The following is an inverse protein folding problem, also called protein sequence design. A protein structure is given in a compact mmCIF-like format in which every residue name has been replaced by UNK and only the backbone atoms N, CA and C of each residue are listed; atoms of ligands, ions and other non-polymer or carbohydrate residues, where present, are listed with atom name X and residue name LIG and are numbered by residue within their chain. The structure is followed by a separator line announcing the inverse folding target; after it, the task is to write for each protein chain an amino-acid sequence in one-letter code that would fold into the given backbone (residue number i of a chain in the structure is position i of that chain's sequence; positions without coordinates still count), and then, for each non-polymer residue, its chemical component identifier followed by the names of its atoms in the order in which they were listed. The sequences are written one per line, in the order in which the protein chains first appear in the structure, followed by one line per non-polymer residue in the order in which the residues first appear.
data_IF_327065967850
#
_entry.id   IF_327065967850
#
_cell.length_a   1.000
_cell.length_b   1.000
_cell.length_c   1.000
_cell.angle_alpha   90.00
_cell.angle_beta   90.00
_cell.angle_gamma   90.00
#
_symmetry.space_group_name_H-M   'P 1'
#
loop_
_entity.id
_entity.type
_entity.pdbx_description
1 polymer ?
#
# COMPACT_ATOMS: atom_id res chain seq x y z
N UNK A 1 2.35 -41.05 9.44
CA UNK A 1 1.43 -39.59 9.25
C UNK A 1 2.15 -38.32 9.30
N UNK A 2 3.44 -38.30 10.03
CA UNK A 2 4.73 -37.38 10.15
C UNK A 2 5.05 -36.93 8.99
N UNK A 3 5.41 -37.58 7.97
CA UNK A 3 6.50 -37.41 6.74
C UNK A 3 4.82 -36.16 5.50
N UNK A 4 4.05 -37.09 5.70
CA UNK A 4 2.99 -36.82 4.66
C UNK A 4 2.19 -34.99 5.49
N UNK A 5 2.38 -34.97 6.43
CA UNK A 5 2.01 -33.53 7.24
C UNK A 5 3.42 -32.86 6.84
N UNK A 6 4.82 -33.36 7.15
CA UNK A 6 5.86 -32.38 7.13
C UNK A 6 6.22 -31.76 5.43
N UNK A 7 5.82 -32.91 4.20
CA UNK A 7 5.74 -32.39 2.85
C UNK A 7 4.73 -31.58 2.82
N UNK A 8 3.73 -31.27 3.13
CA UNK A 8 2.25 -30.83 3.04
C UNK A 8 2.89 -29.12 3.69
N UNK A 9 3.67 -29.25 4.62
CA UNK A 9 4.04 -27.87 5.39
C UNK A 9 4.72 -27.08 4.39
N UNK A 10 5.74 -28.09 4.09
CA UNK A 10 7.08 -27.14 2.92
C UNK A 10 6.07 -27.09 1.43
N UNK A 11 5.06 -27.41 1.06
CA UNK A 11 4.86 -26.99 0.07
C UNK A 11 3.69 -25.54 0.35
N UNK A 12 3.10 -25.85 1.64
CA UNK A 12 2.53 -24.34 2.14
C UNK A 12 3.57 -23.24 2.13
N UNK A 13 4.63 -23.64 2.56
CA UNK A 13 5.70 -22.40 2.95
C UNK A 13 6.29 -22.08 1.90
N UNK A 14 6.61 -23.01 0.89
CA UNK A 14 7.61 -22.55 -0.44
C UNK A 14 6.46 -21.95 -1.37
N UNK A 15 5.21 -21.65 -1.46
CA UNK A 15 3.54 -21.30 -1.91
C UNK A 15 3.73 -20.07 -1.74
N UNK A 16 3.70 -19.78 -0.08
CA UNK A 16 3.51 -18.42 0.56
C UNK A 16 4.96 -17.96 0.54
N UNK A 17 6.25 -18.41 0.17
CA UNK A 17 7.57 -17.23 -0.02
C UNK A 17 7.14 -17.26 -1.71
N UNK A 18 6.70 -17.90 -2.52
CA UNK A 18 6.92 -17.12 -3.77
C UNK A 18 5.30 -16.19 -4.10
N UNK A 19 4.52 -16.31 -3.19
CA UNK A 19 3.85 -14.79 -3.02
C UNK A 19 4.43 -13.71 -2.57
N UNK A 20 4.97 -14.14 -1.76
CA UNK A 20 5.99 -12.85 -0.62
C UNK A 20 6.74 -12.53 -1.61
N UNK A 21 7.43 -13.14 -2.46
CA UNK A 21 8.62 -12.71 -3.52
C UNK A 21 7.86 -11.81 -4.67
N UNK A 22 6.30 -12.59 -5.10
CA UNK A 22 6.11 -11.78 -6.28
C UNK A 22 5.27 -10.09 -5.55
N UNK A 23 4.50 -10.11 -4.35
CA UNK A 23 4.86 -9.17 -3.34
C UNK A 23 5.77 -8.11 -3.62
N UNK A 24 6.64 -8.46 -3.28
CA UNK A 24 8.23 -7.60 -2.83
C UNK A 24 8.17 -7.14 -4.70
N UNK A 25 8.46 -7.92 -5.52
CA UNK A 25 8.65 -7.76 -7.25
C UNK A 25 7.63 -6.51 -7.82
N UNK A 26 6.52 -6.54 -7.20
CA UNK A 26 5.55 -5.93 -7.47
C UNK A 26 5.21 -4.30 -7.02
N UNK A 27 5.42 -4.14 -5.69
CA UNK A 27 6.16 -3.05 -4.85
C UNK A 27 7.34 -2.51 -5.68
N UNK A 28 8.65 -3.09 -5.40
CA UNK A 28 9.27 -2.50 -6.36
C UNK A 28 9.05 -1.94 -7.67
N UNK A 29 8.64 -2.36 -8.81
CA UNK A 29 7.95 -2.15 -9.79
C UNK A 29 7.12 -0.59 -9.96
N UNK A 30 6.30 -0.62 -8.80
CA UNK A 30 5.63 0.15 -8.18
C UNK A 30 6.26 1.58 -8.17
N UNK A 31 7.29 1.40 -7.42
CA UNK A 31 8.85 2.29 -7.00
C UNK A 31 9.01 2.86 -8.04
N UNK A 32 9.68 2.27 -8.97
CA UNK A 32 10.21 2.46 -10.06
C UNK A 32 9.26 3.23 -11.03
N UNK A 33 7.81 2.77 -11.00
CA UNK A 33 6.78 3.48 -12.30
C UNK A 33 6.62 5.20 -11.29
N UNK A 34 6.36 4.64 -9.94
CA UNK A 34 6.72 5.95 -9.33
C UNK A 34 7.16 7.34 -9.63
N UNK A 35 8.81 6.84 -9.77
CA UNK A 35 9.86 7.50 -9.49
C UNK A 35 9.96 8.05 -11.34
N UNK A 36 9.68 7.44 -12.01
CA UNK A 36 9.67 7.60 -13.49
C UNK A 36 8.55 8.41 -14.15
N UNK A 37 7.57 8.17 -13.29
CA UNK A 37 6.26 8.62 -13.88
C UNK A 37 6.16 10.30 -14.34
N UNK A 38 5.81 10.85 -15.80
CA UNK A 38 6.08 12.11 -16.50
C UNK A 38 4.60 12.90 -15.93
N UNK A 39 3.68 12.28 -15.25
CA UNK A 39 2.61 13.31 -14.49
C UNK A 39 2.55 12.53 -13.06
N UNK A 40 2.96 13.42 -12.16
CA UNK A 40 3.22 13.44 -10.83
C UNK A 40 1.62 13.70 -9.80
N UNK A 41 1.02 14.44 -10.72
CA UNK A 41 -0.29 14.94 -9.82
C UNK A 41 -1.80 13.57 -10.00
N UNK A 42 -1.24 13.04 -11.57
CA UNK A 42 -2.33 12.10 -11.73
C UNK A 42 -2.04 10.91 -11.12
N UNK A 43 -0.74 10.56 -10.53
CA UNK A 43 -0.85 9.39 -10.11
C UNK A 43 -1.02 9.25 -8.26
N UNK A 44 -0.67 10.99 -8.25
CA UNK A 44 -1.02 10.79 -6.81
C UNK A 44 -2.46 11.06 -6.66
N UNK A 45 -3.14 11.55 -7.70
CA UNK A 45 -4.45 11.22 -7.61
C UNK A 45 -5.10 9.43 -7.28
N UNK A 46 -4.42 9.03 -8.20
CA UNK A 46 -5.22 7.41 -8.39
C UNK A 46 -4.58 7.07 -7.12
N UNK A 47 -3.76 6.92 -6.50
CA UNK A 47 -3.55 6.47 -5.27
C UNK A 47 -4.12 7.07 -4.10
N UNK A 48 -4.32 8.15 -3.85
CA UNK A 48 -5.58 8.71 -3.02
C UNK A 48 -7.00 8.18 -3.08
N UNK A 49 -7.66 7.90 -4.29
CA UNK A 49 -8.52 7.21 -4.54
C UNK A 49 -8.50 5.80 -4.02
N UNK A 50 -7.62 4.75 -4.72
CA UNK A 50 -7.09 3.42 -4.68
C UNK A 50 -7.14 3.33 -2.83
N UNK A 51 -6.63 3.92 -2.30
CA UNK A 51 -6.39 4.15 -0.70
C UNK A 51 -7.49 4.69 -0.01
N UNK A 52 -8.14 5.70 -0.29
CA UNK A 52 -9.43 5.34 0.09
C UNK A 52 -10.09 4.43 0.19
N UNK A 53 -10.73 3.85 -1.37
CA UNK A 53 -11.62 2.65 -1.46
C UNK A 53 -11.33 1.87 -0.19
N UNK A 54 -9.77 1.14 0.23
CA UNK A 54 -9.51 0.58 0.89
C UNK A 54 -9.34 0.55 2.55
N UNK A 55 -8.94 1.95 2.91
CA UNK A 55 -9.10 2.47 4.11
C UNK A 55 -10.90 1.87 4.50
N UNK A 56 -11.89 2.32 3.29
CA UNK A 56 -13.15 2.64 3.91
C UNK A 56 -13.41 0.78 4.21
N UNK A 57 -12.54 -0.05 3.20
CA UNK A 57 -13.13 -1.65 3.46
C UNK A 57 -12.23 -1.55 4.95
N UNK A 58 -11.43 -2.06 5.11
CA UNK A 58 -10.46 -2.05 6.17
C UNK A 58 -11.47 -1.28 7.73
N UNK A 59 -11.69 0.03 7.47
CA UNK A 59 -12.59 0.25 8.45
C UNK A 59 -13.92 -0.26 8.52
N UNK A 60 -14.89 -0.32 7.73
CA UNK A 60 -16.22 -1.33 7.87
C UNK A 60 -15.83 -2.88 8.14
N UNK A 61 -14.66 -3.68 8.24
CA UNK A 61 -14.15 -5.21 7.85
C UNK A 61 -13.88 -4.47 9.61
N UNK A 62 -13.19 -3.71 10.46
CA UNK A 62 -13.13 -3.44 11.75
C UNK A 62 -14.22 -3.32 12.57
N UNK A 63 -15.03 -2.72 11.83
CA UNK A 63 -16.40 -2.56 12.71
C UNK A 63 -17.25 -3.60 12.54
N UNK A 64 -17.30 -4.62 11.69
CA UNK A 64 -18.39 -5.64 11.80
C UNK A 64 -17.53 -6.96 12.07
N UNK A 65 -16.60 -7.17 12.45
CA UNK A 65 -15.62 -7.94 13.01
C UNK A 65 -15.69 -8.13 14.83
N UNK A 66 -16.26 -9.10 15.64
CA UNK A 66 -16.07 -9.45 16.79
C UNK A 66 -14.79 -10.05 17.22
N UNK A 67 -14.22 -9.89 16.22
CA UNK A 67 -12.46 -10.41 16.62
C UNK A 67 -11.45 -9.41 15.55
N UNK A 68 -10.45 -8.80 16.25
CA UNK A 68 -9.75 -8.10 15.32
C UNK A 68 -8.73 -9.02 14.38
N UNK A 69 -8.37 -8.24 12.74
CA UNK A 69 -7.81 -8.91 12.26
C UNK A 69 -6.38 -8.20 11.60
N UNK A 70 -5.31 -9.40 12.04
CA UNK A 70 -3.98 -8.54 11.93
C UNK A 70 -3.36 -8.39 10.92
N UNK A 71 -4.31 -8.92 9.97
CA UNK A 71 -3.91 -7.74 8.45
C UNK A 71 -4.52 -6.71 7.78
N UNK A 72 -5.70 -6.58 8.57
CA UNK A 72 -6.49 -5.51 8.62
C UNK A 72 -5.42 -4.08 9.39
N UNK A 73 -4.85 -4.52 10.43
CA UNK A 73 -3.71 -3.47 10.65
C UNK A 73 -2.26 -3.12 9.94
N UNK A 74 -2.07 -4.63 9.20
CA UNK A 74 -0.98 -4.56 8.41
C UNK A 74 -1.27 -3.88 6.95
N UNK A 75 -2.28 -4.28 6.35
CA UNK A 75 -2.48 -3.54 5.54
C UNK A 75 -2.70 -1.41 5.33
N UNK A 76 -3.06 -1.17 6.76
CA UNK A 76 -3.41 0.17 6.78
C UNK A 76 -1.57 0.38 6.82
N UNK A 77 -0.70 -0.29 7.68
CA UNK A 77 0.26 0.30 7.61
C UNK A 77 1.32 0.16 6.52
N UNK A 78 1.01 -0.66 5.68
CA UNK A 78 1.43 -0.63 4.28
C UNK A 78 0.95 0.58 3.53
N UNK A 79 -0.15 0.96 3.66
CA UNK A 79 -0.71 2.28 2.70
C UNK A 79 -0.27 3.68 3.26
N UNK A 80 0.09 3.65 4.60
CA UNK A 80 0.82 4.62 5.61
C UNK A 80 2.44 4.54 5.16
N UNK A 81 3.07 3.94 4.69
CA UNK A 81 4.66 3.76 4.42
C UNK A 81 4.42 4.12 2.69
N UNK A 82 3.35 3.94 2.01
CA UNK A 82 3.68 4.29 0.63
C UNK A 82 2.67 5.86 0.45
N UNK A 83 2.15 6.25 1.31
CA UNK A 83 1.72 7.52 1.37
C UNK A 83 3.04 8.63 2.12
N UNK A 84 3.91 8.33 2.62
CA UNK A 84 5.25 8.44 3.16
C UNK A 84 5.67 8.28 1.86
N UNK A 85 6.21 7.66 0.68
CA UNK A 85 7.35 7.60 -0.51
C UNK A 85 6.50 8.57 -1.46
N UNK A 86 4.87 8.90 -1.48
CA UNK A 86 4.33 9.80 -2.47
C UNK A 86 4.98 11.19 -1.68
N UNK A 87 4.69 11.17 -0.78
CA UNK A 87 4.99 12.88 0.14
C UNK A 87 6.70 13.10 -0.55
N UNK A 88 7.30 12.25 -0.26
CA UNK A 88 8.79 12.45 -0.50
C UNK A 88 8.88 12.89 -2.29
N UNK A 89 8.50 12.01 -2.83
CA UNK A 89 8.51 12.28 -4.20
C UNK A 89 8.26 12.74 -5.10
N UNK A 90 6.54 13.32 -4.52
CA UNK A 90 5.62 13.98 -5.16
C UNK A 90 4.77 14.97 -4.41
N UNK A 91 5.90 15.74 -3.56
CA UNK A 91 5.19 16.53 -2.04
C UNK A 91 3.72 17.25 -2.86
N UNK A 92 2.84 17.75 -2.08
CA UNK A 92 1.26 18.22 -2.49
C UNK A 92 2.29 19.88 -2.50
N UNK A 93 1.96 20.38 -3.62
CA UNK A 93 2.27 21.47 -4.13
C UNK A 93 2.40 22.46 -2.65
N UNK A 94 2.76 22.67 -1.92
CA UNK A 94 2.91 23.74 -0.70
C UNK A 94 2.63 25.51 -1.30
N UNK A 95 2.85 25.57 -2.86
CA UNK A 95 3.08 26.88 -3.56
C UNK A 95 1.65 26.93 -4.07
N UNK A 96 0.78 27.43 -3.18
CA UNK A 96 -0.60 28.48 -3.23
C UNK A 96 -0.45 29.55 -1.87
N UNK A 97 0.98 30.00 -1.58
CA UNK A 97 1.45 30.88 -0.74
C UNK A 97 2.59 32.11 -1.87
N UNK A 98 1.80 32.43 -3.25
CA UNK A 98 3.02 33.27 -3.42
C UNK A 98 2.03 34.06 -4.07
N UNK A 99 1.89 35.61 -3.25
CA UNK A 99 0.81 36.90 -3.94
C UNK A 99 -0.57 37.28 -4.24
N UNK A 100 -1.46 37.06 -3.36
CA UNK A 100 -2.33 37.94 -3.72
C UNK A 100 -2.93 39.22 -2.11
N UNK A 101 -2.15 40.06 -2.16
CA UNK A 101 -2.40 40.93 -0.98
C UNK A 101 -2.46 42.40 -1.80
N UNK A 102 -3.61 42.74 -2.54
CA UNK A 102 -3.42 44.07 -3.07
C UNK A 102 -4.16 45.41 -1.73
N UNK A 103 -3.07 46.11 -1.39
CA UNK A 103 -3.90 47.41 0.06
C UNK A 103 -2.80 48.02 0.12
#
# INVERSE_FOLDING_TARGET
MDTQNHEWMQAVTDALSDLLAARVAQATLLEAMLVSHPEPATLRKAWDELSSQRIVVVAQNKATAQVERPMDGYTLEQFQAWEEKFRRYFPRDLNHSSDDAPG
#
